data_IF_814219536176
#
_entry.id   IF_814219536176
#
_cell.length_a   1.000
_cell.length_b   1.000
_cell.length_c   1.000
_cell.angle_alpha   90.00
_cell.angle_beta   90.00
_cell.angle_gamma   90.00
#
_symmetry.space_group_name_H-M   'P 1'
#
loop_
_entity.id
_entity.type
_entity.pdbx_description
1 polymer ?
#
# COMPACT_ATOMS: atom_id res chain seq x y z
N UNK A 1 -36.30 -12.05 8.46
CA UNK A 1 -35.12 -12.02 9.39
C UNK A 1 -34.55 -11.03 8.95
N UNK A 2 -34.76 -9.54 9.77
CA UNK A 2 -33.99 -8.37 9.38
C UNK A 2 -33.05 -7.93 11.12
N UNK A 3 -31.86 -8.74 10.44
CA UNK A 3 -30.71 -8.13 11.80
C UNK A 3 -31.02 -6.51 11.62
N UNK A 4 -30.72 -5.70 12.52
CA UNK A 4 -30.90 -4.23 12.28
C UNK A 4 -28.55 -4.52 12.16
N UNK A 5 -28.75 -4.04 11.24
CA UNK A 5 -27.43 -3.96 10.66
C UNK A 5 -27.05 -2.45 11.62
N UNK A 6 -26.19 -2.76 12.53
CA UNK A 6 -25.44 -1.78 13.17
C UNK A 6 -24.85 -0.43 12.42
N UNK A 7 -25.10 0.29 12.63
CA UNK A 7 -24.76 2.03 11.87
C UNK A 7 -22.96 1.99 12.16
N UNK A 8 -22.58 1.48 13.54
CA UNK A 8 -20.82 1.66 13.41
C UNK A 8 -20.37 0.40 12.78
N UNK A 9 -19.92 0.65 11.74
CA UNK A 9 -19.34 0.01 10.80
C UNK A 9 -18.09 0.25 10.71
N UNK A 10 -17.38 0.19 11.97
CA UNK A 10 -16.15 -0.32 12.15
C UNK A 10 -14.90 -1.35 12.16
N UNK A 11 -14.27 -1.56 11.29
CA UNK A 11 -13.14 -2.46 10.99
C UNK A 11 -12.85 -2.74 12.22
N UNK A 12 -12.90 -4.33 12.42
CA UNK A 12 -12.27 -4.86 13.80
C UNK A 12 -11.01 -4.01 13.93
N UNK A 13 -10.72 -3.86 14.99
CA UNK A 13 -9.21 -3.07 15.08
C UNK A 13 -8.28 -4.04 15.17
N UNK A 14 -7.34 -3.54 14.59
CA UNK A 14 -5.84 -4.52 14.11
C UNK A 14 -5.33 -4.58 15.18
N UNK A 15 -4.68 -5.79 15.88
CA UNK A 15 -3.88 -5.82 16.86
C UNK A 15 -2.41 -6.22 15.97
N UNK A 16 -2.22 -5.01 15.64
CA UNK A 16 -0.90 -5.16 14.83
C UNK A 16 0.27 -4.20 15.74
N UNK A 17 1.32 -5.21 15.71
CA UNK A 17 2.60 -4.72 16.54
C UNK A 17 3.04 -3.34 16.26
N UNK A 18 3.12 -3.00 15.32
CA UNK A 18 3.63 -1.74 14.70
C UNK A 18 2.63 -0.25 15.11
N UNK A 19 1.38 -0.32 15.81
CA UNK A 19 0.63 1.21 15.76
C UNK A 19 1.25 1.80 16.22
N UNK A 20 1.26 3.18 16.47
CA UNK A 20 2.06 4.51 16.94
C UNK A 20 3.45 4.52 16.18
N UNK A 21 3.90 3.50 15.99
CA UNK A 21 5.60 3.40 15.74
C UNK A 21 5.56 4.45 14.49
N UNK A 22 6.51 5.05 13.72
CA UNK A 22 7.30 5.87 12.73
C UNK A 22 7.75 4.80 12.20
N UNK A 23 7.36 4.97 10.75
CA UNK A 23 8.46 4.25 9.78
C UNK A 23 9.63 5.93 9.30
N UNK A 24 10.60 5.39 8.51
CA UNK A 24 12.35 6.31 8.17
C UNK A 24 11.83 7.95 7.61
N UNK A 25 10.36 7.60 7.42
CA UNK A 25 9.72 9.34 6.73
C UNK A 25 8.61 9.94 8.02
N UNK A 26 8.74 9.46 9.21
CA UNK A 26 7.73 10.05 10.25
C UNK A 26 6.65 9.51 10.12
N UNK A 27 6.18 8.80 8.78
CA UNK A 27 4.81 8.40 9.09
C UNK A 27 4.46 7.41 10.19
N UNK A 28 3.26 7.78 10.67
CA UNK A 28 2.70 6.78 12.15
C UNK A 28 1.99 5.53 11.54
N UNK A 29 2.45 4.42 11.76
CA UNK A 29 1.44 3.28 11.48
C UNK A 29 0.61 3.20 11.92
N UNK A 30 -0.85 3.71 11.38
CA UNK A 30 -2.15 4.09 12.39
C UNK A 30 -3.05 2.17 12.13
N UNK A 31 -3.99 2.51 12.96
CA UNK A 31 -5.42 1.62 12.86
C UNK A 31 -6.21 2.11 11.09
N UNK A 32 -6.68 1.14 10.63
CA UNK A 32 -7.20 1.20 9.09
C UNK A 32 -8.79 2.20 9.74
N UNK A 33 -9.03 2.08 10.97
CA UNK A 33 -10.44 2.79 11.12
C UNK A 33 -9.79 4.43 11.44
N UNK A 34 -8.89 4.60 12.00
CA UNK A 34 -7.97 5.92 11.89
C UNK A 34 -7.75 6.53 10.30
N UNK A 35 -7.45 5.62 9.58
CA UNK A 35 -7.29 5.85 7.97
C UNK A 35 -8.91 6.11 7.51
N UNK A 36 -9.70 5.74 7.86
CA UNK A 36 -11.04 6.06 6.97
C UNK A 36 -11.92 7.15 7.46
N UNK A 37 -11.66 7.27 8.96
CA UNK A 37 -13.04 7.81 9.78
C UNK A 37 -12.00 9.38 10.85
N UNK A 38 -10.72 8.97 10.88
CA UNK A 38 -10.06 10.34 11.44
C UNK A 38 -9.06 10.89 10.88
N UNK A 39 -8.79 10.50 9.97
CA UNK A 39 -7.60 11.22 8.85
C UNK A 39 -8.41 12.02 8.20
N UNK A 40 -7.79 13.15 7.39
CA UNK A 40 -7.90 14.67 7.07
C UNK A 40 -8.13 14.05 5.15
N UNK A 41 -9.63 14.44 5.19
CA UNK A 41 -9.87 13.32 3.70
C UNK A 41 -9.66 15.01 2.87
N UNK A 42 -8.76 15.12 1.88
CA UNK A 42 -8.44 16.10 1.04
C UNK A 42 -9.45 15.73 -0.48
N UNK A 43 -10.45 16.42 -0.85
CA UNK A 43 -10.19 15.82 -2.38
C UNK A 43 -9.38 16.56 -3.19
N UNK A 44 -9.14 15.23 -4.09
CA UNK A 44 -7.75 15.84 -5.35
C UNK A 44 -7.85 15.01 -6.29
N UNK A 45 -7.59 15.69 -7.66
CA UNK A 45 -8.13 14.99 -8.94
C UNK A 45 -6.76 14.15 -9.29
N UNK A 46 -7.07 13.04 -9.35
CA UNK A 46 -5.73 12.14 -9.45
C UNK A 46 -5.82 11.57 -10.73
N UNK A 47 -4.98 10.95 -11.53
CA UNK A 47 -5.18 9.92 -12.33
C UNK A 47 -5.37 8.27 -11.69
N UNK A 48 -5.59 7.39 -11.96
CA UNK A 48 -5.69 5.91 -11.60
C UNK A 48 -4.39 5.66 -11.12
N UNK A 49 -3.55 5.67 -11.96
CA UNK A 49 -1.91 5.63 -11.41
C UNK A 49 -1.41 6.79 -10.58
N UNK A 50 -1.73 7.86 -10.08
CA UNK A 50 -1.77 8.44 -9.06
C UNK A 50 -2.18 7.65 -7.78
N UNK A 51 -3.32 7.53 -7.65
CA UNK A 51 -3.98 6.78 -6.55
C UNK A 51 -3.29 5.85 -6.19
N UNK A 52 -2.82 4.75 -7.15
CA UNK A 52 -1.73 3.79 -6.75
C UNK A 52 -0.50 4.13 -6.00
N UNK A 53 0.15 5.45 -6.04
CA UNK A 53 1.57 5.80 -5.97
C UNK A 53 0.54 6.68 -4.29
N UNK A 54 -0.46 6.68 -4.15
CA UNK A 54 -0.67 7.75 -2.65
C UNK A 54 -1.18 6.13 -2.31
N UNK A 55 -1.90 5.75 -2.35
CA UNK A 55 -2.42 4.27 -1.68
C UNK A 55 -1.36 3.53 -1.21
N UNK A 56 0.03 2.93 -2.11
CA UNK A 56 0.96 2.20 -1.72
C UNK A 56 1.67 3.28 -0.62
N UNK A 57 2.13 4.26 -0.55
CA UNK A 57 2.57 5.35 -0.06
C UNK A 57 1.91 5.14 1.58
N UNK A 58 0.19 5.30 1.50
CA UNK A 58 -0.63 5.07 3.00
C UNK A 58 -0.23 3.86 3.60
N UNK A 59 -0.61 2.70 2.95
CA UNK A 59 0.12 1.43 3.36
C UNK A 59 1.28 1.04 3.91
N UNK A 60 1.94 1.99 3.49
CA UNK A 60 3.54 1.74 3.80
C UNK A 60 3.79 0.07 3.23
N UNK A 61 4.00 -0.30 1.86
CA UNK A 61 4.34 -1.37 1.37
C UNK A 61 5.65 -0.86 1.63
N UNK A 62 6.10 -2.58 1.68
CA UNK A 62 7.77 -2.61 1.89
C UNK A 62 8.29 -2.88 0.85
N UNK A 63 7.66 -3.69 0.01
CA UNK A 63 8.20 -4.22 -1.71
C UNK A 63 7.53 -4.08 -2.75
N UNK A 64 7.61 -3.90 -3.76
CA UNK A 64 7.15 -3.59 -4.97
C UNK A 64 8.13 -3.98 -5.93
N UNK A 65 7.16 -5.22 -6.91
CA UNK A 65 7.75 -5.60 -7.81
C UNK A 65 7.04 -5.31 -8.92
N UNK A 66 7.68 -4.75 -9.98
CA UNK A 66 6.89 -4.35 -11.57
C UNK A 66 7.20 -5.38 -12.81
N UNK A 67 6.25 -5.80 -13.79
CA UNK A 67 6.99 -6.26 -14.71
C UNK A 67 6.15 -5.49 -16.05
N UNK A 68 6.69 -4.20 -16.30
CA UNK A 68 5.96 -2.89 -16.85
C UNK A 68 5.30 -3.78 -18.47
N UNK A 69 3.64 -3.39 -18.60
CA UNK A 69 3.36 -3.43 -19.53
C UNK A 69 1.98 -2.47 -19.85
N UNK A 70 1.75 -1.99 -20.72
CA UNK A 70 0.31 -1.31 -20.58
C UNK A 70 -0.93 -1.49 -20.56
N UNK A 71 -1.97 -0.73 -20.02
CA UNK A 71 -1.18 0.77 -19.36
C UNK A 71 -0.68 0.76 -18.12
N UNK A 72 -0.34 -0.09 -17.57
CA UNK A 72 0.20 -0.34 -16.23
C UNK A 72 1.66 0.54 -16.01
N UNK A 73 2.29 0.43 -16.71
CA UNK A 73 3.71 1.13 -16.88
C UNK A 73 3.45 2.82 -16.41
N UNK A 74 2.78 3.42 -16.34
CA UNK A 74 2.85 4.59 -15.28
C UNK A 74 2.94 4.53 -13.94
N UNK A 75 1.96 3.38 -13.70
CA UNK A 75 2.16 3.15 -11.91
C UNK A 75 3.07 2.44 -11.23
N UNK A 76 3.65 1.57 -12.54
CA UNK A 76 5.39 1.09 -12.24
C UNK A 76 6.23 2.18 -12.10
N UNK A 77 6.21 3.44 -13.16
CA UNK A 77 7.51 4.94 -12.75
C UNK A 77 6.86 5.28 -11.49
N UNK A 78 5.52 5.68 -11.31
CA UNK A 78 5.83 6.17 -9.92
C UNK A 78 5.64 5.48 -8.67
N UNK A 79 5.89 4.38 -8.37
CA UNK A 79 6.22 3.61 -7.76
C UNK A 79 7.56 3.78 -7.43
N UNK A 80 8.32 3.89 -8.78
CA UNK A 80 9.68 4.05 -8.52
C UNK A 80 10.49 5.01 -8.03
N UNK A 81 9.09 5.72 -8.11
CA UNK A 81 9.44 7.73 -7.61
C UNK A 81 9.41 7.29 -6.27
N UNK A 82 8.44 6.36 -5.48
CA UNK A 82 8.42 6.53 -3.93
C UNK A 82 9.98 5.76 -3.63
N UNK A 83 9.91 4.67 -4.31
CA UNK A 83 11.53 3.85 -3.79
C UNK A 83 13.12 5.00 -3.75
N UNK A 84 12.70 5.89 -4.34
CA UNK A 84 13.92 7.09 -4.50
C UNK A 84 13.37 8.10 -3.99
N UNK A 85 12.39 8.33 -3.35
CA UNK A 85 11.73 9.35 -1.84
C UNK A 85 12.05 8.13 -0.53
N UNK A 86 12.10 7.46 -0.92
CA UNK A 86 12.28 6.18 0.56
C UNK A 86 11.42 5.87 1.42
N UNK A 87 10.09 5.79 0.58
CA UNK A 87 8.61 5.46 1.12
C UNK A 87 8.58 3.88 0.83
N UNK A 88 9.40 3.18 0.11
CA UNK A 88 9.77 1.65 -0.30
C UNK A 88 10.98 1.08 0.21
N UNK A 89 10.80 -0.08 0.61
CA UNK A 89 12.27 -0.52 0.67
C UNK A 89 12.85 -1.23 0.24
N UNK A 90 12.34 -2.24 -0.86
CA UNK A 90 12.72 -2.59 -2.34
C UNK A 90 11.86 -2.32 -3.37
N UNK A 91 12.27 -2.21 -4.25
CA UNK A 91 11.78 -1.97 -5.79
C UNK A 91 12.75 -2.64 -7.00
N UNK A 92 11.86 -3.30 -7.71
CA UNK A 92 12.78 -4.17 -8.80
C UNK A 92 11.76 -4.92 -9.65
N UNK A 93 12.40 -5.05 -11.05
CA UNK A 93 11.63 -5.20 -12.20
C UNK A 93 11.51 -6.62 -12.31
N UNK A 94 10.38 -7.65 -12.31
CA UNK A 94 10.63 -9.00 -12.90
C UNK A 94 10.75 -8.94 -14.46
N UNK A 95 10.99 -10.74 -14.69
CA UNK A 95 11.11 -10.48 -16.17
C UNK A 95 9.96 -11.12 -16.99
N UNK A 96 8.71 -11.62 -15.75
CA UNK A 96 7.29 -11.74 -16.44
C UNK A 96 6.58 -11.80 -15.21
N UNK A 97 5.23 -11.28 -15.64
CA UNK A 97 4.01 -11.50 -14.38
C UNK A 97 4.20 -12.74 -13.74
N UNK A 98 4.15 -13.65 -14.61
CA UNK A 98 4.69 -14.82 -13.05
C UNK A 98 6.07 -15.26 -12.42
N UNK A 99 6.77 -14.33 -12.45
CA UNK A 99 8.17 -14.31 -11.56
C UNK A 99 7.61 -13.52 -10.90
N UNK A 100 7.05 -12.34 -11.34
CA UNK A 100 6.61 -11.06 -10.30
C UNK A 100 6.28 -11.47 -8.99
N UNK A 101 4.94 -12.77 -9.71
CA UNK A 101 4.05 -13.42 -8.55
C UNK A 101 4.78 -13.96 -7.67
N UNK A 102 6.04 -14.94 -7.86
CA UNK A 102 7.15 -15.33 -7.03
C UNK A 102 7.83 -14.35 -5.64
N UNK A 103 8.51 -13.33 -6.73
CA UNK A 103 9.23 -12.43 -5.99
C UNK A 103 8.66 -12.01 -4.87
N UNK A 104 7.16 -11.45 -5.13
CA UNK A 104 6.24 -11.07 -4.30
C UNK A 104 5.85 -11.90 -2.90
N UNK A 105 5.39 -13.11 -3.47
CA UNK A 105 5.26 -14.36 -2.44
C UNK A 105 6.61 -14.17 -1.32
N UNK A 106 7.76 -14.37 -2.01
CA UNK A 106 9.06 -14.49 -1.41
C UNK A 106 9.27 -13.55 -0.41
N UNK A 107 8.79 -12.10 -0.40
CA UNK A 107 8.54 -10.76 0.04
C UNK A 107 7.96 -10.88 0.93
N UNK A 108 6.93 -11.48 0.62
CA UNK A 108 5.69 -11.24 1.99
C UNK A 108 6.00 -12.72 2.74
N UNK A 109 6.61 -13.74 2.66
CA UNK A 109 7.41 -14.57 3.22
C UNK A 109 8.46 -13.88 4.52
N UNK A 110 8.79 -12.97 4.01
CA UNK A 110 10.07 -12.68 4.25
C UNK A 110 9.33 -11.15 5.67
N UNK A 111 8.28 -11.50 5.54
CA UNK A 111 6.92 -10.17 6.13
C UNK A 111 6.89 -8.81 6.15
N UNK A 112 7.50 -8.46 4.81
CA UNK A 112 7.16 -7.71 3.94
C UNK A 112 5.56 -7.35 3.49
N UNK A 113 4.76 -6.18 3.39
CA UNK A 113 3.92 -5.89 2.77
C UNK A 113 4.68 -5.61 1.24
N UNK A 114 3.80 -6.31 0.28
CA UNK A 114 3.82 -6.12 -0.94
C UNK A 114 3.14 -5.92 -1.87
N UNK A 115 3.40 -5.21 -3.13
CA UNK A 115 2.67 -5.06 -4.57
C UNK A 115 3.12 -4.82 -5.58
N UNK A 116 2.61 -5.32 -6.87
CA UNK A 116 2.45 -5.70 -7.74
C UNK A 116 1.76 -5.04 -8.78
#
# INVERSE_FOLDING_TARGET
>A
MNKPVSTEKRVIRSKHVKLGQQNAKGQTYTDINDIFYNSEQKPVFFTGSEVIKEAIRRASVGTSVAYPITPQSEAAALIGELYAEGYLDEYFRGESEFAVMGQCAGAAFGGHRVFT
#
